data_IF_080199773965
#
_entry.id   IF_080199773965
#
_cell.length_a   1.000
_cell.length_b   1.000
_cell.length_c   1.000
_cell.angle_alpha   90.00
_cell.angle_beta   90.00
_cell.angle_gamma   90.00
#
_symmetry.space_group_name_H-M   'P 1'
#
loop_
_entity.id
_entity.type
_entity.pdbx_description
1 polymer ?
#
# COMPACT_ATOMS: atom_id res chain seq x y z
N UNK A 1 9.56 17.84 -14.42
CA UNK A 1 9.75 16.57 -13.99
C UNK A 1 10.20 15.72 -14.70
N UNK A 2 11.15 15.05 -14.33
CA UNK A 2 11.80 13.80 -15.76
C UNK A 2 10.97 12.67 -15.33
N UNK A 3 11.22 11.87 -16.55
CA UNK A 3 9.62 10.31 -16.96
C UNK A 3 10.54 9.54 -15.48
N UNK A 4 11.57 9.48 -15.01
CA UNK A 4 12.25 8.50 -14.12
C UNK A 4 11.28 9.23 -12.73
N UNK A 5 11.31 10.49 -12.48
CA UNK A 5 10.74 10.87 -11.18
C UNK A 5 9.33 10.51 -11.41
N UNK A 6 8.25 10.86 -12.46
CA UNK A 6 7.30 10.22 -12.55
C UNK A 6 6.86 8.82 -11.92
N UNK A 7 7.98 8.16 -12.67
CA UNK A 7 7.38 6.43 -12.56
C UNK A 7 7.83 6.09 -11.20
N UNK A 8 9.11 6.72 -10.12
CA UNK A 8 9.26 6.32 -9.17
C UNK A 8 8.15 6.90 -7.92
N UNK A 9 6.92 8.15 -8.60
CA UNK A 9 6.22 8.58 -7.62
C UNK A 9 4.62 7.67 -8.20
N UNK A 10 4.58 6.83 -9.38
CA UNK A 10 3.57 5.56 -9.52
C UNK A 10 4.08 4.86 -8.58
N UNK A 11 4.84 4.08 -8.82
CA UNK A 11 5.51 3.09 -8.00
C UNK A 11 5.22 3.11 -6.32
N UNK A 12 5.54 4.51 -6.08
CA UNK A 12 5.53 4.68 -4.50
C UNK A 12 3.84 4.76 -4.13
N UNK A 13 3.20 5.39 -4.77
CA UNK A 13 1.99 5.48 -4.62
C UNK A 13 0.77 4.58 -4.86
N UNK A 14 1.24 3.16 -5.58
CA UNK A 14 1.17 2.18 -5.49
C UNK A 14 0.80 1.42 -4.56
N UNK A 15 2.40 1.52 -3.54
CA UNK A 15 2.48 0.76 -2.29
C UNK A 15 1.74 1.42 -1.40
N UNK A 16 1.69 2.87 -1.68
CA UNK A 16 0.89 3.34 -0.18
C UNK A 16 -0.43 3.50 -0.20
N UNK A 17 -1.15 3.12 -1.38
CA UNK A 17 -2.57 2.41 -1.51
C UNK A 17 -2.97 1.36 -1.27
N UNK A 18 -2.20 0.45 -1.43
CA UNK A 18 -1.95 -0.93 -0.81
C UNK A 18 -2.25 -1.06 0.45
N UNK A 19 -1.22 -0.12 1.43
CA UNK A 19 -0.80 -0.13 3.06
C UNK A 19 -1.97 0.63 3.59
N UNK A 20 -3.14 1.34 2.53
CA UNK A 20 -3.89 3.04 2.74
C UNK A 20 -5.23 1.47 2.71
N UNK A 21 -5.36 0.40 1.59
CA UNK A 21 -6.45 0.00 1.95
C UNK A 21 -6.58 -1.16 3.01
N UNK A 22 -5.08 -1.68 3.14
CA UNK A 22 -5.24 -2.61 4.31
C UNK A 22 -5.09 -2.07 5.63
N UNK A 23 -4.59 -1.04 5.57
CA UNK A 23 -5.17 -0.19 6.73
C UNK A 23 -6.76 0.24 7.61
N UNK A 24 -7.92 0.36 6.26
CA UNK A 24 -9.01 0.32 6.52
C UNK A 24 -9.69 -1.76 6.78
N UNK A 25 -9.10 -2.29 6.50
CA UNK A 25 -9.26 -3.81 6.56
C UNK A 25 -8.67 -4.62 6.90
N UNK A 26 -8.19 -4.38 7.90
CA UNK A 26 -6.68 -4.67 9.12
C UNK A 26 -7.22 -5.51 9.86
N UNK A 27 -8.21 -6.43 10.28
CA UNK A 27 -9.00 -6.96 10.66
C UNK A 27 -9.06 -8.56 10.05
N UNK A 28 -9.47 -8.02 8.71
CA UNK A 28 -9.21 -9.32 7.54
C UNK A 28 -8.43 -9.36 6.71
N UNK A 29 -7.08 -8.38 7.14
CA UNK A 29 -6.23 -9.06 6.68
C UNK A 29 -5.48 -9.92 7.49
N UNK A 30 -5.45 -9.50 8.66
CA UNK A 30 -4.96 -10.03 10.03
C UNK A 30 -5.76 -11.89 10.08
N UNK A 31 -6.32 -11.59 9.41
CA UNK A 31 -7.12 -13.19 9.81
C UNK A 31 -7.21 -14.09 8.67
N UNK A 32 -6.75 -13.80 7.56
CA UNK A 32 -6.16 -14.22 6.23
C UNK A 32 -5.00 -14.42 6.25
N UNK A 33 -3.99 -13.52 6.49
CA UNK A 33 -2.14 -14.05 6.80
C UNK A 33 -2.79 -15.45 7.90
N UNK A 34 -3.37 -15.25 9.00
CA UNK A 34 -3.32 -16.40 9.73
C UNK A 34 -3.90 -17.41 9.76
N UNK A 35 -4.63 -17.77 8.45
CA UNK A 35 -5.42 -18.95 8.27
C UNK A 35 -4.50 -19.53 6.69
N UNK A 36 -3.49 -18.85 6.11
CA UNK A 36 -3.27 -19.01 5.03
C UNK A 36 -1.67 -19.64 5.12
N UNK A 37 -1.39 -20.30 4.25
CA UNK A 37 0.18 -20.48 4.25
C UNK A 37 0.92 -19.97 4.16
N UNK A 38 2.69 -19.89 4.52
CA UNK A 38 3.23 -19.02 3.78
C UNK A 38 3.39 -18.48 1.77
N UNK A 39 3.24 -19.64 1.27
CA UNK A 39 3.26 -19.82 -0.38
C UNK A 39 2.29 -19.08 -0.64
N UNK A 40 1.07 -18.82 0.00
CA UNK A 40 -0.32 -18.78 -1.05
C UNK A 40 -0.99 -17.40 -0.10
N UNK A 41 -0.42 -16.73 0.96
CA UNK A 41 -0.29 -15.56 1.55
C UNK A 41 -0.48 -14.43 0.18
N UNK A 42 0.12 -14.15 -0.27
CA UNK A 42 0.47 -12.65 -0.96
C UNK A 42 -0.93 -13.38 -2.00
N UNK A 43 -0.77 -14.11 -2.84
CA UNK A 43 -2.15 -14.50 -3.95
C UNK A 43 -3.27 -13.91 -3.42
N UNK A 44 -4.08 -14.90 -1.87
CA UNK A 44 -5.18 -14.18 -1.43
C UNK A 44 -4.84 -13.06 -0.80
N UNK A 45 -4.09 -12.25 -0.53
CA UNK A 45 -4.06 -10.26 -0.32
C UNK A 45 -4.11 -10.27 -1.54
N UNK A 46 -3.92 -10.48 -2.92
CA UNK A 46 -4.05 -9.96 -4.11
C UNK A 46 -5.55 -9.97 -4.07
N UNK A 47 -6.46 -11.10 -4.41
CA UNK A 47 -7.54 -11.63 -4.07
C UNK A 47 -8.63 -10.29 -3.15
N UNK A 48 -8.19 -10.55 -2.13
CA UNK A 48 -8.88 -9.65 -0.74
C UNK A 48 -8.68 -8.13 -0.70
N UNK A 49 -7.34 -7.38 -1.15
CA UNK A 49 -7.45 -6.60 -1.41
C UNK A 49 -7.05 -5.59 -2.67
N UNK A 50 -7.51 -6.26 -3.82
CA UNK A 50 -7.00 -5.66 -5.25
C UNK A 50 -5.78 -5.29 -5.64
N UNK A 51 -4.90 -5.37 -4.67
CA UNK A 51 -3.78 -4.71 -4.86
C UNK A 51 -2.65 -5.47 -5.60
N UNK A 52 -1.58 -4.87 -5.91
CA UNK A 52 0.12 -5.38 -6.63
C UNK A 52 0.22 -6.51 -5.97
N UNK A 53 1.47 -7.09 -6.19
CA UNK A 53 2.28 -8.40 -6.22
C UNK A 53 3.34 -7.33 -5.01
N UNK A 54 4.18 -6.56 -5.06
CA UNK A 54 4.44 -5.25 -4.74
C UNK A 54 3.96 -4.49 -3.77
N UNK A 55 2.40 -4.30 -3.96
CA UNK A 55 1.96 -3.81 -2.63
C UNK A 55 2.08 -4.82 -1.84
N UNK A 56 1.27 -5.92 -2.23
CA UNK A 56 1.00 -6.76 -0.67
C UNK A 56 2.47 -7.61 0.12
N UNK A 57 3.40 -7.87 -1.23
CA UNK A 57 4.85 -8.04 -0.27
C UNK A 57 4.89 -6.61 0.35
N UNK A 58 5.09 -5.64 0.29
CA UNK A 58 5.23 -4.64 1.27
C UNK A 58 4.58 -4.66 2.60
N UNK A 59 3.46 -5.07 2.38
CA UNK A 59 2.40 -4.73 3.13
C UNK A 59 2.74 -6.67 4.79
N UNK A 60 3.28 -7.50 4.07
CA UNK A 60 3.75 -8.41 4.62
C UNK A 60 5.26 -7.87 5.35
N UNK A 61 5.98 -7.51 5.05
CA UNK A 61 7.28 -6.96 5.16
C UNK A 61 7.05 -5.11 6.18
N UNK A 62 5.49 -4.86 6.64
CA UNK A 62 5.62 -3.55 7.68
C UNK A 62 5.23 -4.43 8.78
N UNK A 63 6.23 -3.82 9.81
CA UNK A 63 6.27 -4.00 11.08
C UNK A 63 5.04 -3.23 11.88
N UNK A 64 4.18 -4.10 12.69
CA UNK A 64 3.63 -4.45 13.13
C UNK A 64 3.33 -2.67 14.29
N UNK A 65 4.32 -1.90 14.67
CA UNK A 65 4.16 -0.68 15.01
C UNK A 65 3.80 0.41 14.05
N UNK A 66 3.92 0.11 12.52
CA UNK A 66 3.18 0.86 11.63
C UNK A 66 1.76 0.92 11.61
N UNK A 67 1.05 -0.28 11.93
CA UNK A 67 -0.09 -0.15 11.88
C UNK A 67 -0.96 1.02 13.05
N UNK A 68 -0.33 1.68 14.16
CA UNK A 68 -0.52 2.51 14.88
C UNK A 68 -1.61 3.44 14.45
N UNK A 69 -2.36 4.30 14.93
CA UNK A 69 -3.35 5.45 14.94
C UNK A 69 -2.63 6.70 14.29
N UNK A 70 -1.65 6.62 14.62
CA UNK A 70 -0.73 7.75 13.91
C UNK A 70 -0.12 7.60 12.63
N UNK A 71 0.84 6.90 13.00
CA UNK A 71 1.12 5.66 11.85
C UNK A 71 -0.04 5.71 10.57
N UNK A 72 -0.87 5.22 10.79
CA UNK A 72 -1.74 5.28 9.99
C UNK A 72 -2.36 6.28 8.85
N UNK A 73 -2.53 7.43 10.03
CA UNK A 73 -2.89 9.03 9.53
C UNK A 73 -1.77 9.44 8.57
N UNK A 74 -0.46 9.66 9.26
CA UNK A 74 0.55 9.68 8.45
C UNK A 74 0.51 8.66 6.98
N UNK A 75 0.32 7.75 6.87
CA UNK A 75 0.32 7.26 5.98
C UNK A 75 -0.73 7.67 4.95
N UNK A 76 -2.30 7.59 5.55
CA UNK A 76 -3.17 8.33 4.50
C UNK A 76 -2.71 10.25 4.03
N UNK A 77 -1.64 10.58 4.66
CA UNK A 77 -1.65 12.06 3.91
C UNK A 77 -0.55 12.11 3.26
N UNK A 78 0.74 10.55 3.34
CA UNK A 78 1.66 10.82 2.71
C UNK A 78 0.94 10.06 1.18
N UNK A 79 -0.11 9.23 1.29
CA UNK A 79 -0.91 8.87 0.00
C UNK A 79 -1.39 10.19 -0.91
N UNK A 80 -2.08 10.84 -0.41
CA UNK A 80 -2.70 12.26 -0.61
C UNK A 80 -1.45 13.04 -1.07
N UNK A 81 -0.69 13.16 -0.43
CA UNK A 81 0.75 13.99 -0.78
C UNK A 81 0.91 13.53 -2.74
N UNK A 82 1.46 12.32 -2.22
CA UNK A 82 1.99 11.97 -3.71
C UNK A 82 0.78 11.76 -4.83
N UNK A 83 -0.43 11.44 -4.67
CA UNK A 83 -1.46 11.42 -5.32
C UNK A 83 -1.51 13.15 -6.03
N UNK A 84 -1.78 14.13 -5.31
CA UNK A 84 -1.53 15.54 -5.61
C UNK A 84 0.03 16.02 -6.53
N UNK A 85 1.11 15.12 -6.17
CA UNK A 85 2.55 15.61 -6.75
C UNK A 85 2.13 14.62 -8.69
N UNK A 86 1.36 13.82 -8.35
CA UNK A 86 1.09 13.26 -9.65
C UNK A 86 0.55 13.82 -10.44
N UNK A 87 -0.62 14.32 -9.79
CA UNK A 87 -1.88 15.22 -10.72
C UNK A 87 -1.33 16.58 -10.92
N UNK A 88 -0.57 16.73 -10.20
CA UNK A 88 0.44 18.54 -10.93
C UNK A 88 0.94 18.44 -12.40
N UNK A 89 1.71 16.67 -12.35
CA UNK A 89 2.90 16.34 -13.50
C UNK A 89 1.56 16.28 -14.78
N UNK A 90 0.54 15.86 -14.39
CA UNK A 90 -0.11 15.48 -15.84
C UNK A 90 -1.05 17.11 -16.45
N UNK A 91 -0.93 17.61 -15.67
CA UNK A 91 -1.60 18.61 -15.80
C UNK A 91 -0.52 20.01 -16.91
N UNK A 92 0.82 19.45 -16.67
CA UNK A 92 2.02 20.55 -17.31
C UNK A 92 2.92 20.09 -18.27
#
# INVERSE_FOLDING_TARGET
MSGDERQHLIDRLEILEGLSTASQRLPEVVDLVMRTADGETVAALQELLGCSENADRALLDTQLRRWSPAAVAELHEWTREVRAQLAECDQG
#
